data_IF_389250792154
#
_entry.id   IF_389250792154
#
_cell.length_a   1.000
_cell.length_b   1.000
_cell.length_c   1.000
_cell.angle_alpha   90.00
_cell.angle_beta   90.00
_cell.angle_gamma   90.00
#
_symmetry.space_group_name_H-M   'P 1'
#
loop_
_entity.id
_entity.type
_entity.pdbx_description
1 polymer ?
#
# COMPACT_ATOMS: atom_id res chain seq x y z
N UNK A 1 -12.46 -6.95 6.83
CA UNK A 1 -12.39 -5.36 7.02
C UNK A 1 -13.11 -4.70 8.44
N UNK A 2 -14.35 -5.21 8.45
CA UNK A 2 -15.97 -4.99 9.69
C UNK A 2 -15.04 -5.03 11.65
N UNK A 3 -14.22 -6.55 11.38
CA UNK A 3 -13.77 -6.69 12.64
C UNK A 3 -12.46 -6.00 13.71
N UNK A 4 -11.53 -5.67 12.58
CA UNK A 4 -10.57 -4.57 12.82
C UNK A 4 -10.85 -3.49 13.08
N UNK A 5 -11.92 -2.67 12.30
CA UNK A 5 -12.09 -1.51 12.69
C UNK A 5 -12.89 -1.55 13.68
N UNK A 6 -13.69 -2.05 13.88
CA UNK A 6 -14.71 -1.74 15.10
C UNK A 6 -13.72 -2.20 16.62
N UNK A 7 -13.14 -3.16 16.24
CA UNK A 7 -11.67 -3.39 17.65
C UNK A 7 -11.46 -2.14 17.67
N UNK A 8 -10.52 -1.77 16.80
CA UNK A 8 -9.73 -0.33 16.63
C UNK A 8 -10.79 1.24 17.30
N UNK A 9 -11.97 0.81 17.24
CA UNK A 9 -12.64 2.11 17.34
C UNK A 9 -13.19 1.50 18.75
N UNK A 10 -13.76 0.49 19.10
CA UNK A 10 -13.72 0.26 20.46
C UNK A 10 -12.54 0.60 21.30
N UNK A 11 -11.79 0.28 21.56
CA UNK A 11 -10.26 0.88 22.19
C UNK A 11 -9.96 2.50 22.12
N UNK A 12 -10.31 2.76 20.88
CA UNK A 12 -9.78 4.46 20.57
C UNK A 12 -11.19 5.35 21.18
N UNK A 13 -12.39 4.64 21.01
CA UNK A 13 -13.62 5.24 21.92
C UNK A 13 -13.72 5.40 23.47
N UNK A 14 -12.74 4.07 24.02
CA UNK A 14 -12.54 3.76 24.96
C UNK A 14 -11.37 4.44 26.13
N UNK A 15 -10.24 5.06 25.19
CA UNK A 15 -9.34 5.66 25.54
C UNK A 15 -9.65 6.85 25.66
N UNK A 16 -9.98 7.47 24.84
CA UNK A 16 -10.54 9.10 24.47
C UNK A 16 -11.97 9.57 24.74
N UNK A 17 -12.40 8.96 25.89
CA UNK A 17 -13.96 8.41 26.17
C UNK A 17 -14.81 8.91 25.23
N UNK A 18 -14.95 8.76 24.26
CA UNK A 18 -15.73 9.53 22.70
C UNK A 18 -16.71 8.12 22.86
N UNK A 19 -17.98 8.90 21.88
CA UNK A 19 -19.09 7.81 21.78
C UNK A 19 -18.98 8.10 19.92
N UNK A 20 -19.69 6.82 19.69
CA UNK A 20 -20.14 6.59 18.27
C UNK A 20 -19.11 5.85 16.94
N UNK A 21 -19.16 5.79 15.62
CA UNK A 21 -18.24 5.35 14.82
C UNK A 21 -17.32 6.20 14.68
N UNK A 22 -15.89 5.80 14.64
CA UNK A 22 -14.82 6.41 14.31
C UNK A 22 -14.10 6.55 12.31
N UNK A 23 -15.14 5.36 12.15
CA UNK A 23 -15.00 4.83 10.75
C UNK A 23 -16.07 6.14 10.01
N UNK A 24 -16.50 6.14 8.48
CA UNK A 24 -17.13 6.05 7.69
C UNK A 24 -17.20 4.57 7.36
N UNK A 25 -18.87 4.79 6.79
CA UNK A 25 -19.36 3.54 6.23
C UNK A 25 -20.15 3.88 4.92
N UNK A 26 -20.38 3.48 4.11
CA UNK A 26 -19.29 2.30 3.56
C UNK A 26 -17.74 2.32 3.25
N UNK A 27 -16.94 1.58 3.13
CA UNK A 27 -15.74 1.26 2.50
C UNK A 27 -16.00 1.48 1.49
N UNK A 28 -15.10 1.97 0.09
CA UNK A 28 -14.84 1.58 -1.12
C UNK A 28 -14.36 0.05 -1.52
N UNK A 29 -14.74 -0.69 -2.40
CA UNK A 29 -14.06 -1.87 -2.73
C UNK A 29 -14.09 -1.89 -4.09
N UNK A 30 -12.67 -2.23 -4.98
CA UNK A 30 -12.53 -2.46 -6.03
C UNK A 30 -11.93 -3.67 -6.37
N UNK A 31 -12.38 -4.22 -7.03
CA UNK A 31 -11.74 -6.07 -7.54
C UNK A 31 -10.61 -5.51 -8.20
N UNK A 32 -9.30 -6.03 -7.92
CA UNK A 32 -8.25 -6.12 -9.17
C UNK A 32 -8.07 -7.34 -9.94
N UNK A 33 -8.40 -6.42 -11.20
CA UNK A 33 -8.31 -7.38 -12.42
C UNK A 33 -7.74 -8.08 -13.14
N UNK A 34 -6.44 -7.17 -12.89
CA UNK A 34 -4.96 -7.40 -14.03
C UNK A 34 -4.25 -7.05 -13.02
N UNK A 35 -2.87 -7.94 -13.87
CA UNK A 35 -1.69 -7.84 -12.90
C UNK A 35 -1.00 -6.07 -13.69
N UNK A 36 -1.94 -5.66 -14.46
CA UNK A 36 -1.25 -4.00 -14.50
C UNK A 36 -2.30 -3.26 -13.30
N UNK A 37 -3.41 -3.94 -12.92
CA UNK A 37 -4.18 -2.49 -11.78
C UNK A 37 -3.67 -3.34 -10.66
N UNK A 38 -2.62 -4.58 -10.49
CA UNK A 38 -2.15 -5.11 -9.08
C UNK A 38 -0.94 -3.99 -8.70
N UNK A 39 -0.26 -4.09 -10.38
CA UNK A 39 1.17 -3.54 -9.94
C UNK A 39 0.93 -1.79 -9.65
N UNK A 40 -0.36 -1.30 -10.42
CA UNK A 40 -0.45 0.20 -10.20
C UNK A 40 -1.00 0.77 -8.76
N UNK A 41 -2.01 -0.20 -8.39
CA UNK A 41 -2.03 0.11 -6.94
C UNK A 41 -0.85 0.25 -5.87
N UNK A 42 -0.28 -1.07 -6.11
CA UNK A 42 0.69 -0.92 -5.02
C UNK A 42 1.79 0.14 -5.21
N UNK A 43 2.13 0.56 -6.27
CA UNK A 43 2.49 1.54 -6.69
C UNK A 43 2.22 2.89 -5.89
N UNK A 44 0.95 2.81 -6.08
CA UNK A 44 0.29 4.14 -5.77
C UNK A 44 0.18 4.45 -4.11
N UNK A 45 -0.36 2.84 -3.48
CA UNK A 45 -0.03 2.81 -2.10
C UNK A 45 0.75 3.14 -1.91
N UNK A 46 1.92 2.87 -2.02
CA UNK A 46 3.27 3.01 -1.61
C UNK A 46 4.09 4.49 -1.63
N UNK A 47 3.16 5.16 -2.66
CA UNK A 47 3.70 6.97 -2.65
C UNK A 47 2.72 7.46 -2.33
N UNK A 48 1.71 7.28 -1.76
CA UNK A 48 0.30 7.77 -0.90
C UNK A 48 1.12 9.15 -0.70
N UNK A 49 2.01 8.76 0.44
CA UNK A 49 2.21 9.61 1.59
C UNK A 49 3.40 10.82 0.84
N UNK A 50 4.07 10.52 -0.30
CA UNK A 50 4.76 11.94 -1.11
C UNK A 50 2.98 12.49 -1.82
N UNK A 51 2.54 11.52 -2.75
CA UNK A 51 1.16 12.27 -3.56
C UNK A 51 0.26 13.17 -2.27
N UNK A 52 0.20 13.44 -0.95
CA UNK A 52 -0.91 13.79 -0.38
C UNK A 52 0.52 14.79 0.83
N UNK A 53 1.74 14.97 -0.02
CA UNK A 53 2.61 15.83 0.71
C UNK A 53 2.66 15.35 2.04
N UNK A 54 2.59 14.78 2.80
CA UNK A 54 3.15 13.85 4.08
C UNK A 54 4.67 13.83 4.42
N UNK A 55 4.97 13.35 3.15
CA UNK A 55 6.78 13.34 3.16
C UNK A 55 7.05 13.49 1.77
N UNK A 56 8.55 14.35 1.97
CA UNK A 56 9.21 14.60 0.52
C UNK A 56 9.89 12.97 0.19
N UNK A 57 9.61 12.21 0.88
CA UNK A 57 10.33 10.34 0.63
C UNK A 57 9.31 9.68 0.83
N UNK A 58 8.48 9.21 0.05
CA UNK A 58 8.04 8.16 0.00
C UNK A 58 8.34 6.69 0.38
N UNK A 59 9.71 6.86 0.17
CA UNK A 59 10.31 4.91 0.15
C UNK A 59 10.55 4.97 1.92
N UNK A 60 11.22 6.31 2.33
CA UNK A 60 11.14 6.07 3.86
C UNK A 60 9.73 6.32 4.83
N UNK A 61 8.77 6.00 4.38
CA UNK A 61 7.47 6.17 5.27
C UNK A 61 6.97 5.19 6.29
N UNK A 62 7.56 5.41 7.19
CA UNK A 62 7.19 4.34 8.54
C UNK A 62 5.93 3.39 8.36
N UNK A 63 4.85 4.04 7.83
CA UNK A 63 3.89 3.57 8.02
C UNK A 63 3.14 2.91 6.24
N UNK A 64 4.30 2.62 5.52
CA UNK A 64 4.57 1.75 4.38
C UNK A 64 4.33 0.46 4.89
N UNK A 65 4.04 -0.32 3.77
CA UNK A 65 4.30 -1.95 3.52
C UNK A 65 6.08 -1.58 2.77
N UNK A 66 5.95 -1.03 2.23
CA UNK A 66 7.08 -0.51 1.07
C UNK A 66 8.52 -1.43 1.63
N UNK A 67 8.79 -0.63 3.33
CA UNK A 67 10.09 -0.79 3.54
C UNK A 67 10.13 -2.38 3.99
N UNK A 68 9.32 -3.69 4.19
CA UNK A 68 9.18 -4.69 4.55
C UNK A 68 9.48 -5.75 3.37
N UNK A 69 9.56 -5.13 2.48
CA UNK A 69 10.24 -5.49 0.96
C UNK A 69 11.66 -5.28 0.55
N UNK A 70 12.43 -4.53 1.96
CA UNK A 70 13.45 -4.00 2.12
C UNK A 70 14.75 -5.19 3.12
N UNK A 71 14.03 -5.62 3.86
CA UNK A 71 14.16 -5.41 4.74
C UNK A 71 14.06 -7.12 4.95
N UNK A 72 14.56 -7.99 5.61
CA UNK A 72 14.20 -9.70 6.26
C UNK A 72 13.69 -9.57 7.22
N UNK A 73 12.74 -8.86 7.97
CA UNK A 73 12.56 -8.53 8.66
C UNK A 73 11.26 -9.50 9.09
N UNK A 74 10.92 -10.39 10.41
CA UNK A 74 9.86 -10.57 10.46
C UNK A 74 8.03 -10.35 9.63
N UNK A 75 7.08 -10.83 8.99
CA UNK A 75 6.05 -9.73 8.70
C UNK A 75 5.09 -10.75 8.37
N UNK A 76 3.78 -10.29 8.15
CA UNK A 76 2.65 -11.52 7.83
C UNK A 76 2.42 -10.58 6.16
N UNK A 77 3.02 -10.10 5.49
CA UNK A 77 3.08 -9.42 4.21
C UNK A 77 3.94 -11.32 3.48
N UNK A 78 3.03 -11.70 2.71
CA UNK A 78 3.40 -12.82 1.80
C UNK A 78 4.32 -11.96 0.23
N UNK A 79 5.61 -11.79 1.05
CA UNK A 79 6.84 -11.14 0.37
C UNK A 79 7.22 -11.77 -0.97
N UNK A 80 7.02 -13.06 -0.88
CA UNK A 80 7.16 -13.73 -1.97
C UNK A 80 7.10 -13.77 -3.21
N UNK A 81 5.46 -13.46 -2.80
CA UNK A 81 4.20 -13.56 -3.98
C UNK A 81 4.71 -12.15 -4.67
N UNK A 82 4.76 -10.69 -4.24
CA UNK A 82 5.12 -9.12 -4.09
C UNK A 82 6.56 -9.23 -4.95
N UNK A 83 7.75 -10.24 -4.57
CA UNK A 83 8.53 -10.00 -5.02
C UNK A 83 8.90 -10.92 -6.38
N UNK A 84 8.30 -11.66 -6.56
CA UNK A 84 8.26 -12.89 -7.51
C UNK A 84 7.70 -12.10 -8.50
N UNK A 85 6.06 -11.47 -8.63
CA UNK A 85 5.43 -11.07 -9.72
C UNK A 85 6.29 -9.52 -9.85
N UNK A 86 6.96 -8.80 -8.80
CA UNK A 86 7.90 -7.73 -9.67
C UNK A 86 9.58 -8.38 -10.42
N UNK A 87 9.43 -9.55 -10.47
CA UNK A 87 10.37 -10.16 -10.60
C UNK A 87 11.62 -10.31 -9.60
N UNK A 88 11.74 -9.16 -8.52
CA UNK A 88 12.64 -9.19 -7.63
C UNK A 88 12.84 -7.80 -6.80
N UNK A 89 13.59 -7.95 -5.65
CA UNK A 89 13.26 -6.62 -5.04
C UNK A 89 13.96 -5.48 -5.91
N UNK A 90 14.79 -5.57 -6.82
CA UNK A 90 15.62 -4.91 -7.03
C UNK A 90 14.64 -4.17 -8.68
N UNK A 91 14.08 -4.57 -9.46
CA UNK A 91 12.81 -4.74 -10.03
C UNK A 91 11.50 -3.82 -9.11
N UNK A 92 11.06 -4.16 -8.37
CA UNK A 92 10.21 -3.73 -7.80
C UNK A 92 10.81 -2.04 -7.17
N UNK A 93 12.00 -2.01 -6.61
CA UNK A 93 12.58 -0.73 -6.28
C UNK A 93 12.18 -0.08 -7.60
N UNK A 94 12.41 -0.10 -8.76
CA UNK A 94 12.89 0.29 -9.86
C UNK A 94 12.10 0.65 -10.61
N UNK A 95 10.26 -0.09 -10.47
CA UNK A 95 8.95 0.08 -10.74
C UNK A 95 8.71 1.73 -9.91
N UNK A 96 8.83 1.16 -9.07
CA UNK A 96 8.34 2.40 -7.73
C UNK A 96 9.14 3.61 -7.72
N UNK A 97 10.33 3.76 -8.79
CA UNK A 97 10.97 5.22 -8.85
C UNK A 97 10.59 6.32 -10.08
N UNK A 98 10.01 4.84 -11.05
CA UNK A 98 9.05 6.00 -11.94
C UNK A 98 7.98 6.52 -11.62
N UNK A 99 7.70 7.65 -12.27
CA UNK A 99 6.76 8.77 -11.94
C UNK A 99 5.69 8.06 -13.04
N UNK A 100 4.58 7.90 -12.36
CA UNK A 100 3.39 7.97 -12.62
C UNK A 100 2.94 7.71 -14.43
N UNK A 101 2.91 8.74 -14.81
CA UNK A 101 3.21 8.07 -16.38
C UNK A 101 4.02 7.26 -17.36
N UNK A 102 5.06 7.02 -16.33
CA UNK A 102 6.37 6.34 -16.78
C UNK A 102 6.03 4.81 -16.54
N UNK A 103 5.01 4.27 -14.92
CA UNK A 103 4.45 3.16 -14.86
C UNK A 103 3.85 2.55 -15.46
N UNK A 104 2.49 3.65 -16.00
CA UNK A 104 1.69 3.11 -16.83
C UNK A 104 2.05 2.80 -18.16
N UNK A 105 3.07 3.20 -18.82
CA UNK A 105 3.42 2.87 -20.32
C UNK A 105 4.72 2.01 -19.81
N UNK A 106 5.41 1.36 -19.09
CA UNK A 106 6.34 0.35 -19.03
C UNK A 106 5.17 -1.27 -18.74
N UNK A 107 3.87 -0.60 -17.83
CA UNK A 107 2.99 -1.89 -17.72
C UNK A 107 2.27 -2.30 -19.07
N UNK A 108 2.14 -1.33 -19.78
CA UNK A 108 1.31 -1.76 -20.93
C UNK A 108 2.85 -2.39 -21.90
N UNK A 109 4.21 -2.06 -21.80
CA UNK A 109 5.32 -2.81 -22.44
C UNK A 109 5.44 -3.82 -22.48
N UNK A 110 4.78 -4.96 -21.25
CA UNK A 110 5.16 -6.16 -20.84
C UNK A 110 4.45 -7.26 -21.05
N UNK A 111 3.45 -6.91 -22.19
CA UNK A 111 2.51 -7.45 -23.34
C UNK A 111 2.73 -8.37 -24.86
#
# INVERSE_FOLDING_TARGET
MSDSANSFSKWHNKEYKRKGSLFMRPFKRKLVEDDHQLAWTTWYIHRNPLHHGYTPDWSSWKFSSFQMFLNDKPTALNRNFMLDFFGNKEELIKQHNLNANDTMVNLIAFE
#
